data_IF_408596735034
#
_entry.id   IF_408596735034
#
_cell.length_a   1.000
_cell.length_b   1.000
_cell.length_c   1.000
_cell.angle_alpha   90.00
_cell.angle_beta   90.00
_cell.angle_gamma   90.00
#
_symmetry.space_group_name_H-M   'P 1'
#
loop_
_entity.id
_entity.type
_entity.pdbx_description
1 polymer ?
#
# COMPACT_ATOMS: atom_id res chain seq x y z
N UNK A 1 63.65 -45.71 -74.24
CA UNK A 1 64.07 -44.14 -73.07
C UNK A 1 63.61 -44.39 -71.81
N UNK A 2 63.83 -44.26 -70.68
CA UNK A 2 63.31 -44.39 -69.24
C UNK A 2 62.80 -42.81 -69.24
N UNK A 3 61.40 -42.28 -68.85
CA UNK A 3 60.90 -40.93 -68.42
C UNK A 3 60.99 -41.11 -66.79
N UNK A 4 61.94 -40.42 -66.06
CA UNK A 4 62.12 -40.29 -64.69
C UNK A 4 60.82 -40.14 -64.27
N UNK A 5 59.72 -40.42 -63.82
CA UNK A 5 58.52 -39.94 -62.72
C UNK A 5 59.23 -39.50 -61.57
N UNK A 6 59.07 -38.45 -60.86
CA UNK A 6 59.20 -37.62 -60.09
C UNK A 6 58.52 -38.42 -59.02
N UNK A 7 58.96 -38.49 -57.35
CA UNK A 7 58.25 -39.63 -56.59
C UNK A 7 57.54 -39.03 -55.88
N UNK A 8 56.50 -39.81 -55.16
CA UNK A 8 55.74 -38.71 -54.57
C UNK A 8 56.13 -37.62 -53.37
N UNK A 9 55.70 -36.71 -53.23
CA UNK A 9 55.92 -35.54 -51.69
C UNK A 9 55.79 -36.19 -50.69
N UNK A 10 56.73 -36.21 -49.53
CA UNK A 10 56.68 -36.49 -48.45
C UNK A 10 54.89 -36.19 -47.55
N UNK A 11 54.60 -36.94 -47.36
CA UNK A 11 52.77 -37.08 -46.21
C UNK A 11 53.49 -36.34 -44.85
N UNK A 12 53.71 -35.08 -44.75
CA UNK A 12 53.81 -34.35 -43.61
C UNK A 12 52.67 -34.56 -42.53
N UNK A 13 53.02 -35.63 -41.49
CA UNK A 13 51.93 -35.64 -40.36
C UNK A 13 51.00 -34.66 -40.04
N UNK A 14 49.52 -34.71 -40.04
CA UNK A 14 49.07 -33.54 -39.39
C UNK A 14 49.04 -33.72 -38.22
N UNK A 15 49.85 -32.40 -37.64
CA UNK A 15 49.05 -32.12 -36.25
C UNK A 15 47.87 -32.53 -35.37
N UNK A 16 48.32 -33.69 -34.50
CA UNK A 16 46.84 -33.96 -33.87
C UNK A 16 46.15 -32.84 -33.24
N UNK A 17 44.96 -33.13 -33.94
CA UNK A 17 44.16 -31.96 -33.05
C UNK A 17 44.36 -31.93 -31.36
N UNK A 18 44.78 -30.80 -31.03
CA UNK A 18 44.84 -30.97 -29.55
C UNK A 18 43.30 -31.13 -28.96
N UNK A 19 43.43 -31.82 -27.84
CA UNK A 19 41.90 -32.11 -27.10
C UNK A 19 41.86 -30.99 -26.61
N UNK A 20 40.63 -30.29 -27.03
CA UNK A 20 40.22 -28.90 -26.11
C UNK A 20 39.94 -28.88 -24.87
N UNK A 21 40.49 -28.54 -23.91
CA UNK A 21 40.55 -28.57 -22.47
C UNK A 21 39.17 -28.87 -22.27
N UNK A 22 38.80 -29.02 -21.27
CA UNK A 22 37.39 -29.24 -20.75
C UNK A 22 37.49 -28.09 -20.23
N UNK A 23 36.15 -27.54 -20.93
CA UNK A 23 35.73 -26.15 -20.48
C UNK A 23 34.72 -26.41 -19.04
N UNK A 24 35.36 -25.15 -18.03
CA UNK A 24 35.36 -25.71 -16.63
C UNK A 24 33.82 -25.28 -16.82
N UNK A 25 32.81 -26.42 -15.87
CA UNK A 25 31.90 -26.30 -15.73
C UNK A 25 31.26 -25.12 -14.52
N UNK A 26 30.79 -24.61 -15.00
CA UNK A 26 29.88 -23.37 -14.95
C UNK A 26 28.78 -23.58 -14.36
N UNK A 27 28.37 -23.08 -12.75
CA UNK A 27 27.13 -23.55 -12.23
C UNK A 27 26.13 -22.43 -12.07
N UNK A 28 25.49 -21.90 -13.41
CA UNK A 28 24.53 -21.24 -13.30
C UNK A 28 23.76 -20.46 -12.77
N UNK A 29 22.48 -21.86 -11.98
CA UNK A 29 22.17 -21.75 -10.89
C UNK A 29 22.41 -21.10 -9.43
N UNK A 30 24.03 -21.97 -9.25
CA UNK A 30 24.38 -21.01 -7.71
C UNK A 30 24.49 -19.50 -7.78
N UNK A 31 25.11 -19.10 -9.42
CA UNK A 31 24.89 -17.97 -9.51
C UNK A 31 23.60 -17.08 -9.22
N UNK A 32 22.83 -17.42 -10.08
CA UNK A 32 21.42 -17.35 -9.76
C UNK A 32 20.72 -16.64 -8.19
N UNK A 33 20.72 -18.26 -7.50
CA UNK A 33 20.43 -18.58 -6.40
C UNK A 33 21.16 -17.01 -5.44
N UNK A 34 21.92 -17.10 -5.84
CA UNK A 34 23.08 -16.28 -5.14
C UNK A 34 22.76 -14.86 -5.59
N UNK A 35 22.55 -14.47 -6.92
CA UNK A 35 21.78 -13.08 -7.02
C UNK A 35 20.37 -12.41 -6.43
N UNK A 36 19.44 -14.06 -6.46
CA UNK A 36 17.79 -13.82 -6.21
C UNK A 36 18.17 -13.59 -4.25
N UNK A 37 19.20 -14.19 -3.57
CA UNK A 37 19.03 -14.11 -2.21
C UNK A 37 19.53 -12.45 -1.93
N UNK A 38 20.71 -12.03 -2.88
CA UNK A 38 20.87 -10.85 -2.42
C UNK A 38 19.65 -9.76 -2.95
N UNK A 39 19.34 -9.66 -3.75
CA UNK A 39 17.68 -8.51 -4.44
C UNK A 39 16.34 -9.18 -3.31
N UNK A 40 16.83 -10.59 -2.78
CA UNK A 40 15.55 -10.79 -1.88
C UNK A 40 15.60 -9.75 -0.78
N UNK A 41 17.44 -9.78 -0.02
CA UNK A 41 17.50 -9.06 1.15
C UNK A 41 17.48 -7.40 0.61
N UNK A 42 18.09 -7.21 -0.17
CA UNK A 42 17.48 -5.69 -0.93
C UNK A 42 15.78 -5.50 -0.64
N UNK A 43 15.19 -6.39 -1.43
CA UNK A 43 13.49 -6.12 -1.05
C UNK A 43 13.05 -6.13 -0.15
N UNK A 44 13.08 -7.28 1.23
CA UNK A 44 13.11 -7.68 2.24
C UNK A 44 13.34 -6.58 3.15
N UNK A 45 14.80 -5.82 3.31
CA UNK A 45 14.95 -4.69 3.90
C UNK A 45 14.76 -3.68 3.30
N UNK A 46 13.75 -3.66 2.12
CA UNK A 46 12.69 -1.88 2.05
C UNK A 46 11.63 -2.19 2.42
N UNK A 47 10.79 -3.47 2.08
CA UNK A 47 9.53 -3.10 2.75
C UNK A 47 8.87 -3.33 4.41
N UNK A 48 9.90 -3.86 5.38
CA UNK A 48 9.24 -3.79 6.78
C UNK A 48 9.85 -2.15 7.24
N UNK A 49 11.33 -1.72 6.82
CA UNK A 49 11.65 -0.71 7.46
C UNK A 49 10.95 0.98 6.53
N UNK A 50 10.49 0.27 5.86
CA UNK A 50 9.26 1.82 5.00
C UNK A 50 8.08 1.50 5.49
N UNK A 51 7.66 0.68 6.24
CA UNK A 51 6.22 0.73 7.22
C UNK A 51 6.54 0.97 8.24
N UNK A 52 7.67 0.80 9.14
CA UNK A 52 8.05 1.00 10.28
C UNK A 52 8.38 2.87 10.37
N UNK A 53 9.34 3.14 9.18
CA UNK A 53 9.69 4.38 9.07
C UNK A 53 8.82 5.55 8.50
N UNK A 54 7.61 4.83 7.83
CA UNK A 54 6.19 6.00 7.78
C UNK A 54 5.42 6.05 9.16
N UNK A 55 5.42 5.13 10.11
CA UNK A 55 4.91 4.60 11.14
C UNK A 55 5.22 5.61 11.90
N UNK A 56 6.31 5.63 12.12
CA UNK A 56 7.42 6.59 13.25
C UNK A 56 7.79 8.00 12.78
N UNK A 57 7.94 8.14 11.06
CA UNK A 57 7.36 9.31 10.61
C UNK A 57 6.21 10.22 11.11
N UNK A 58 4.90 9.29 10.97
CA UNK A 58 3.48 9.72 11.45
C UNK A 58 3.23 10.14 12.99
N UNK A 59 3.74 9.44 13.44
CA UNK A 59 4.08 9.56 15.36
C UNK A 59 5.18 10.42 15.62
N UNK A 60 5.89 10.45 15.15
CA UNK A 60 7.30 11.63 15.14
C UNK A 60 6.24 13.37 15.08
N UNK A 61 5.46 13.26 13.64
CA UNK A 61 5.24 14.60 13.19
C UNK A 61 4.06 15.06 14.41
N UNK A 62 3.39 13.46 14.37
CA UNK A 62 2.27 14.01 15.62
C UNK A 62 2.94 14.55 16.96
N UNK A 63 3.95 13.71 17.23
CA UNK A 63 5.01 14.10 18.99
C UNK A 63 5.40 15.85 18.48
N UNK A 64 5.98 15.77 17.24
CA UNK A 64 6.07 17.47 16.95
C UNK A 64 5.02 18.80 17.45
N UNK A 65 3.77 18.13 17.17
CA UNK A 65 2.68 19.40 17.16
C UNK A 65 2.27 19.25 18.28
N UNK A 66 2.88 18.63 19.21
CA UNK A 66 3.07 18.87 21.03
C UNK A 66 4.32 19.34 21.65
N UNK A 67 4.63 20.21 21.08
CA UNK A 67 6.48 20.72 21.31
C UNK A 67 6.29 22.09 21.34
N UNK A 68 6.29 22.89 22.18
CA UNK A 68 7.20 24.33 22.28
C UNK A 68 7.69 24.84 22.67
N UNK A 69 9.24 25.84 22.08
CA UNK A 69 8.67 25.69 20.61
C UNK A 69 8.87 24.19 19.92
N UNK A 70 7.93 24.14 18.55
CA UNK A 70 7.83 22.78 17.84
C UNK A 70 9.69 22.19 17.31
N UNK A 71 9.90 20.76 17.55
CA UNK A 71 11.19 20.16 17.30
C UNK A 71 10.88 19.23 16.53
N UNK A 72 11.90 18.96 15.58
CA UNK A 72 12.02 17.88 14.69
C UNK A 72 10.81 17.46 13.58
N UNK A 73 9.80 18.35 13.62
CA UNK A 73 8.62 18.32 12.53
C UNK A 73 9.34 18.05 10.94
N UNK A 74 10.59 19.01 10.33
CA UNK A 74 11.24 18.49 9.39
C UNK A 74 11.63 17.32 9.30
N UNK A 75 12.21 16.32 10.38
CA UNK A 75 12.63 15.01 9.91
C UNK A 75 11.63 13.52 9.98
N UNK A 76 10.43 14.07 10.88
CA UNK A 76 9.74 13.43 10.60
C UNK A 76 8.93 13.73 8.95
N UNK A 77 8.65 14.85 8.26
CA UNK A 77 8.43 15.20 6.97
C UNK A 77 9.79 14.22 6.21
N UNK A 78 10.91 14.22 6.21
CA UNK A 78 11.59 13.71 5.49
C UNK A 78 11.33 12.28 5.57
N UNK A 79 11.32 11.42 6.49
CA UNK A 79 10.79 10.01 7.47
C UNK A 79 9.73 9.84 6.39
N UNK A 80 8.53 10.30 5.83
CA UNK A 80 7.43 9.80 5.40
C UNK A 80 7.71 9.89 3.90
N UNK A 81 8.38 10.95 3.57
CA UNK A 81 8.81 11.59 2.19
C UNK A 81 9.75 9.64 1.56
N UNK A 82 10.75 9.71 2.22
CA UNK A 82 11.69 8.31 1.93
C UNK A 82 10.99 7.02 2.05
N UNK A 83 10.37 7.18 2.80
CA UNK A 83 9.00 5.47 3.25
C UNK A 83 8.10 5.56 2.08
N UNK A 84 7.90 6.40 1.89
CA UNK A 84 6.36 6.49 1.03
C UNK A 84 6.80 6.23 -0.45
N UNK A 85 8.52 6.97 -1.05
CA UNK A 85 9.23 6.67 -2.08
C UNK A 85 9.60 5.21 -2.18
N UNK A 86 10.11 4.54 -0.97
CA UNK A 86 10.92 3.08 -0.80
C UNK A 86 9.61 2.24 -0.70
N UNK A 87 8.39 2.51 -0.42
CA UNK A 87 7.47 1.61 -0.68
C UNK A 87 6.66 1.71 -2.30
N UNK A 88 6.60 2.78 -3.03
CA UNK A 88 6.66 2.83 -4.08
C UNK A 88 6.82 2.36 -4.85
N UNK A 89 8.35 2.27 -4.91
CA UNK A 89 9.65 1.46 -5.84
C UNK A 89 9.32 0.03 -4.95
N UNK A 90 9.12 -0.27 -4.42
CA UNK A 90 8.81 -1.94 -4.36
C UNK A 90 7.56 -2.50 -4.91
N UNK A 91 6.55 -2.28 -4.64
CA UNK A 91 5.71 -1.98 -5.03
C UNK A 91 5.85 -2.15 -6.77
N UNK A 92 6.18 -1.44 -7.48
CA UNK A 92 6.46 -1.23 -8.71
C UNK A 92 7.61 -2.28 -9.32
N UNK A 93 8.49 -2.72 -8.50
CA UNK A 93 9.17 -3.67 -8.97
C UNK A 93 8.94 -5.13 -8.48
N UNK A 94 7.74 -5.10 -7.73
CA UNK A 94 7.38 -6.50 -7.36
C UNK A 94 6.58 -6.59 -8.14
N UNK A 95 5.49 -5.86 -8.71
CA UNK A 95 4.62 -5.76 -10.19
C UNK A 95 5.66 -6.69 -11.66
N UNK A 96 6.71 -5.91 -11.87
CA UNK A 96 7.79 -6.10 -12.52
C UNK A 96 8.16 -7.73 -12.21
N UNK A 97 8.38 -8.41 -11.17
CA UNK A 97 8.48 -9.29 -11.44
C UNK A 97 7.51 -10.50 -11.28
N UNK A 98 6.60 -9.93 -10.73
CA UNK A 98 5.21 -11.15 -10.82
C UNK A 98 4.78 -11.06 -12.45
N UNK A 99 4.81 -10.32 -13.18
CA UNK A 99 5.03 -10.21 -14.55
C UNK A 99 5.86 -11.18 -15.83
N UNK A 100 7.06 -10.95 -15.05
CA UNK A 100 7.73 -12.01 -15.74
C UNK A 100 7.66 -13.40 -15.42
N UNK A 101 7.10 -13.60 -14.26
CA UNK A 101 7.05 -15.37 -13.46
C UNK A 101 5.64 -15.76 -14.47
N UNK A 102 4.40 -15.17 -14.69
CA UNK A 102 3.82 -15.66 -15.63
C UNK A 102 4.70 -16.20 -16.78
N UNK A 103 5.15 -15.78 -17.25
CA UNK A 103 5.74 -15.81 -18.69
C UNK A 103 6.41 -17.32 -18.69
N UNK A 104 7.37 -17.87 -17.33
CA UNK A 104 7.90 -18.91 -16.85
C UNK A 104 7.34 -20.29 -16.96
N UNK A 105 6.02 -19.96 -16.30
CA UNK A 105 5.28 -21.24 -16.25
C UNK A 105 4.81 -22.18 -17.43
N UNK A 106 4.10 -20.94 -18.47
CA UNK A 106 3.80 -21.06 -20.02
C UNK A 106 4.96 -21.72 -20.57
N UNK A 107 6.51 -21.77 -20.41
CA UNK A 107 7.65 -21.92 -21.09
C UNK A 107 8.08 -23.76 -20.07
N UNK A 108 6.85 -23.95 -19.22
CA UNK A 108 7.80 -25.45 -18.30
C UNK A 108 6.61 -26.64 -19.16
N UNK A 109 5.69 -25.79 -19.48
CA UNK A 109 4.48 -27.04 -19.76
C UNK A 109 4.99 -27.86 -21.15
N UNK A 110 6.00 -27.12 -21.67
CA UNK A 110 6.34 -28.33 -23.29
C UNK A 110 7.22 -28.91 -23.02
N UNK A 111 7.37 -29.62 -21.68
CA UNK A 111 8.77 -30.42 -21.77
C UNK A 111 8.39 -31.56 -20.73
N UNK A 112 7.56 -31.76 -20.58
CA UNK A 112 6.30 -32.89 -19.61
C UNK A 112 6.31 -33.89 -20.38
N UNK A 113 7.36 -34.55 -21.20
CA UNK A 113 6.77 -36.25 -21.74
C UNK A 113 8.05 -36.96 -21.67
N UNK A 114 7.83 -37.81 -21.34
CA UNK A 114 8.35 -39.42 -20.85
C UNK A 114 9.06 -39.22 -19.94
N UNK A 115 8.07 -39.95 -19.08
CA UNK A 115 8.34 -41.86 -18.19
C UNK A 115 10.10 -42.04 -18.00
N UNK A 116 10.36 -42.53 -16.66
CA UNK A 116 9.64 -43.73 -15.48
C UNK A 116 9.63 -43.72 -14.19
N UNK A 117 8.45 -43.66 -13.77
CA UNK A 117 8.22 -45.06 -12.92
C UNK A 117 9.64 -45.69 -12.17
N UNK A 118 9.58 -45.49 -11.07
CA UNK A 118 9.63 -47.17 -10.05
C UNK A 118 9.27 -46.54 -8.68
N UNK A 119 8.40 -47.67 -7.82
CA UNK A 119 8.00 -47.81 -6.35
C UNK A 119 9.15 -47.45 -5.58
N UNK A 120 8.71 -47.34 -4.27
CA UNK A 120 9.78 -46.85 -2.97
C UNK A 120 9.10 -47.08 -1.66
N UNK A 121 8.21 -47.76 -0.60
CA UNK A 121 7.51 -47.78 0.06
C UNK A 121 8.66 -47.32 1.65
N UNK A 122 8.19 -46.77 2.58
CA UNK A 122 8.21 -47.57 4.02
C UNK A 122 7.78 -46.37 5.17
N UNK A 123 7.06 -46.76 6.01
CA UNK A 123 6.45 -46.05 6.75
C UNK A 123 6.98 -44.67 7.73
N UNK A 124 5.38 -44.57 8.63
CA UNK A 124 5.25 -43.71 9.71
C UNK A 124 6.57 -43.39 10.57
N UNK A 125 5.87 -42.43 11.12
CA UNK A 125 6.52 -41.72 12.73
C UNK A 125 5.79 -40.83 12.98
N UNK A 126 5.23 -41.52 14.11
CA UNK A 126 4.41 -40.42 15.37
C UNK A 126 5.06 -39.37 16.16
N UNK A 127 4.29 -38.18 16.04
CA UNK A 127 5.34 -36.98 16.68
C UNK A 127 4.06 -36.14 17.63
N UNK A 128 3.55 -36.25 17.97
CA UNK A 128 2.42 -35.96 19.58
C UNK A 128 3.59 -35.09 20.48
N UNK A 129 3.60 -34.10 20.71
CA UNK A 129 3.69 -33.31 21.71
C UNK A 129 2.74 -32.28 22.30
N UNK A 130 2.51 -31.87 23.54
CA UNK A 130 1.40 -30.47 23.85
C UNK A 130 1.51 -29.81 24.89
N UNK A 131 1.92 -28.34 25.15
CA UNK A 131 1.89 -27.99 25.79
C UNK A 131 2.15 -26.22 25.91
N UNK A 132 0.73 -25.38 26.06
CA UNK A 132 0.60 -24.66 27.33
C UNK A 132 1.86 -24.90 28.30
N UNK A 133 1.97 -23.80 29.22
CA UNK A 133 0.79 -22.79 29.90
C UNK A 133 2.04 -21.44 30.12
N UNK A 134 1.46 -20.08 30.76
CA UNK A 134 0.31 -19.75 31.19
C UNK A 134 0.33 -18.34 30.88
N UNK A 135 -0.87 -17.34 31.14
CA UNK A 135 -0.80 -16.17 30.75
C UNK A 135 -0.64 -14.95 32.70
N UNK A 136 -0.35 -13.63 31.99
CA UNK A 136 -0.70 -12.14 32.61
C UNK A 136 -0.83 -11.13 31.97
N UNK A 137 -2.48 -10.49 32.69
CA UNK A 137 -2.70 -10.05 33.63
C UNK A 137 -1.97 -9.68 34.87
N UNK A 138 -2.36 -8.18 35.10
CA UNK A 138 -2.96 -6.96 35.21
C UNK A 138 -2.49 -5.46 35.75
N UNK A 139 -3.41 -5.16 35.98
CA UNK A 139 -4.85 -4.09 36.07
C UNK A 139 -4.28 -2.82 35.83
N UNK A 140 -5.65 -2.20 35.32
CA UNK A 140 -5.55 -0.85 35.61
C UNK A 140 -5.59 0.79 34.64
N UNK A 141 -6.24 1.44 34.86
CA UNK A 141 -7.52 2.18 35.56
C UNK A 141 -8.01 3.43 34.54
N UNK A 142 -9.10 3.29 34.38
CA UNK A 142 -10.28 4.47 34.42
C UNK A 142 -9.39 6.17 33.77
N UNK A 143 -10.13 6.54 32.80
CA UNK A 143 -10.34 8.28 32.64
C UNK A 143 -11.88 8.30 32.79
N UNK A 144 -12.55 9.37 32.98
CA UNK A 144 -13.57 10.15 32.60
C UNK A 144 -14.55 10.22 33.96
N UNK A 145 -15.27 11.49 34.34
CA UNK A 145 -15.00 13.11 33.65
C UNK A 145 -14.59 14.02 34.51
N UNK A 146 -13.91 15.09 33.89
CA UNK A 146 -14.23 16.46 35.04
C UNK A 146 -14.81 17.52 33.75
N UNK A 147 -15.12 18.79 34.44
CA UNK A 147 -15.69 19.75 33.23
C UNK A 147 -16.36 20.80 33.82
N UNK A 148 -16.07 21.82 33.22
CA UNK A 148 -16.96 23.24 33.60
C UNK A 148 -16.68 24.47 34.33
N UNK A 149 -16.45 25.49 34.03
CA UNK A 149 -16.17 27.22 34.49
C UNK A 149 -14.41 27.38 34.39
N UNK A 150 -14.36 28.96 34.09
CA UNK A 150 -14.75 30.07 33.72
C UNK A 150 -13.82 30.39 32.53
N UNK A 151 -14.71 31.19 31.87
CA UNK A 151 -15.11 32.71 31.66
C UNK A 151 -14.11 34.21 31.89
N UNK A 152 -14.61 34.70 30.69
CA UNK A 152 -14.48 36.39 31.04
C UNK A 152 -12.85 36.66 30.76
N UNK A 153 -12.39 38.24 30.53
CA UNK A 153 -13.54 39.45 30.10
C UNK A 153 -12.88 40.24 29.18
N UNK A 154 -13.90 41.18 28.37
CA UNK A 154 -14.39 41.53 27.91
C UNK A 154 -12.94 43.08 27.16
N UNK A 155 -12.99 42.92 26.24
CA UNK A 155 -12.91 44.69 25.46
C UNK A 155 -13.74 45.41 24.36
N UNK A 156 -15.06 46.09 24.37
CA UNK A 156 -15.25 46.91 22.93
C UNK A 156 -15.25 48.20 23.22
N UNK A 157 -15.71 48.99 22.16
CA UNK A 157 -16.97 49.20 21.87
C UNK A 157 -17.61 49.54 21.29
N UNK A 158 -18.85 49.67 20.76
CA UNK A 158 -19.93 50.16 19.56
C UNK A 158 -20.69 51.42 19.70
N UNK A 159 -20.88 51.84 18.27
CA UNK A 159 -21.24 52.11 17.20
C UNK A 159 -21.29 52.98 16.08
N UNK A 160 -21.61 53.11 14.86
CA UNK A 160 -22.66 52.90 14.56
C UNK A 160 -22.45 52.66 12.96
N UNK A 161 -23.46 52.21 12.49
CA UNK A 161 -23.91 51.65 11.35
C UNK A 161 -24.05 52.68 9.89
N UNK A 162 -23.38 51.70 9.01
CA UNK A 162 -23.68 52.59 7.71
C UNK A 162 -24.86 50.92 6.98
N UNK A 163 -25.89 51.45 6.36
CA UNK A 163 -26.56 50.57 5.41
C UNK A 163 -26.03 49.02 5.24
N UNK A 164 -26.69 47.95 5.53
CA UNK A 164 -25.94 46.47 4.50
C UNK A 164 -27.01 47.06 3.04
N UNK A 165 -26.15 46.81 1.91
CA UNK A 165 -26.70 46.29 0.77
C UNK A 165 -27.34 45.14 1.24
N UNK A 166 -28.42 44.41 0.30
CA UNK A 166 -29.20 42.91 0.22
C UNK A 166 -27.74 42.24 -0.41
N UNK A 167 -27.05 41.72 0.97
CA UNK A 167 -26.17 40.68 -0.26
C UNK A 167 -27.38 39.59 -0.82
N UNK A 168 -27.35 39.56 -1.80
CA UNK A 168 -27.45 38.37 -2.70
C UNK A 168 -26.76 37.74 -2.38
N UNK A 169 -26.75 36.19 -2.40
CA UNK A 169 -26.52 35.06 -1.96
C UNK A 169 -24.69 35.48 -3.53
N UNK A 170 -23.23 34.83 -3.07
CA UNK A 170 -22.60 34.81 -3.60
C UNK A 170 -22.50 33.35 -4.82
N UNK A 171 -22.88 34.09 -6.04
CA UNK A 171 -22.82 33.11 -7.31
C UNK A 171 -21.93 32.07 -7.16
N UNK A 172 -22.26 31.05 -7.38
CA UNK A 172 -20.97 30.05 -7.38
C UNK A 172 -20.20 30.14 -8.50
N UNK A 173 -18.73 30.25 -7.76
CA UNK A 173 -17.38 30.18 -8.26
C UNK A 173 -17.24 28.99 -9.46
N UNK A 174 -16.21 29.30 -10.43
CA UNK A 174 -16.45 28.66 -11.33
C UNK A 174 -14.85 27.52 -10.87
N UNK A 175 -14.62 27.22 -9.50
CA UNK A 175 -13.48 26.64 -8.89
C UNK A 175 -14.84 25.82 -7.82
N UNK A 176 -15.18 26.19 -7.76
CA UNK A 176 -16.71 25.53 -6.43
C UNK A 176 -17.66 24.85 -7.26
N UNK A 177 -18.34 25.18 -8.58
CA UNK A 177 -18.78 24.45 -9.40
C UNK A 177 -17.56 22.99 -10.17
N UNK A 178 -16.12 23.28 -10.58
CA UNK A 178 -15.62 21.75 -10.60
C UNK A 178 -15.25 21.16 -9.76
N UNK A 179 -15.18 21.26 -8.85
CA UNK A 179 -15.28 20.92 -7.07
C UNK A 179 -16.44 20.08 -6.73
N UNK A 180 -17.63 20.25 -6.78
CA UNK A 180 -18.58 19.83 -7.24
C UNK A 180 -19.05 18.52 -7.89
N UNK A 181 -18.40 18.97 -9.00
CA UNK A 181 -18.79 18.16 -10.70
C UNK A 181 -17.60 16.80 -10.05
N UNK A 182 -16.49 16.86 -9.92
CA UNK A 182 -15.58 16.54 -9.04
C UNK A 182 -16.21 15.22 -8.14
N UNK A 183 -16.37 16.01 -7.03
CA UNK A 183 -17.39 15.28 -6.27
C UNK A 183 -18.32 14.57 -6.15
N UNK A 184 -19.07 14.38 -7.19
CA UNK A 184 -19.93 13.49 -7.96
C UNK A 184 -19.79 12.89 -9.00
N UNK A 185 -18.86 12.68 -9.67
CA UNK A 185 -18.01 11.53 -10.35
C UNK A 185 -16.93 10.67 -9.42
N UNK A 186 -16.78 11.03 -8.30
CA UNK A 186 -16.11 10.71 -7.40
C UNK A 186 -17.14 9.32 -7.21
N UNK A 187 -18.40 10.03 -5.87
CA UNK A 187 -19.53 9.55 -5.49
C UNK A 187 -20.04 8.27 -6.79
N UNK A 188 -20.00 8.86 -7.80
CA UNK A 188 -20.48 7.57 -8.93
C UNK A 188 -19.34 6.42 -8.92
N UNK A 189 -18.22 6.90 -8.57
CA UNK A 189 -17.01 5.89 -8.91
C UNK A 189 -17.05 4.72 -7.71
N UNK A 190 -16.96 5.33 -6.72
CA UNK A 190 -16.64 4.61 -5.58
C UNK A 190 -17.49 5.62 -4.60
N UNK A 191 -17.76 4.59 -3.22
CA UNK A 191 -18.05 5.06 -1.58
C UNK A 191 -16.92 6.22 -1.41
N UNK A 192 -17.84 7.22 -0.38
CA UNK A 192 -16.32 7.90 0.13
C UNK A 192 -17.35 8.71 1.71
N UNK A 193 -17.03 8.81 2.99
CA UNK A 193 -17.14 10.10 3.45
C UNK A 193 -17.36 11.04 3.11
N UNK A 194 -17.92 11.75 3.68
CA UNK A 194 -17.87 13.43 3.61
C UNK A 194 -16.50 14.11 4.07
N UNK A 195 -15.86 13.60 5.38
CA UNK A 195 -14.08 14.09 5.60
C UNK A 195 -13.24 13.17 4.11
N UNK A 196 -13.55 12.48 3.90
CA UNK A 196 -13.01 11.83 2.93
C UNK A 196 -12.78 12.51 1.30
N UNK A 197 -14.21 13.02 1.16
CA UNK A 197 -14.17 13.38 -0.46
C UNK A 197 -13.97 14.83 -0.10
N UNK A 198 -13.56 15.90 1.00
CA UNK A 198 -13.22 16.92 1.31
C UNK A 198 -11.42 16.58 0.94
N UNK A 199 -11.05 15.59 1.84
CA UNK A 199 -9.45 15.54 1.69
C UNK A 199 -8.85 14.74 0.11
N UNK A 200 -10.10 14.42 -0.55
CA UNK A 200 -10.10 13.56 -2.13
C UNK A 200 -9.64 14.91 -2.75
N UNK A 201 -10.58 16.18 -2.86
CA UNK A 201 -10.85 17.25 -3.57
C UNK A 201 -9.64 18.38 -3.30
N UNK A 202 -9.06 18.34 -1.66
CA UNK A 202 -7.74 18.70 -1.50
C UNK A 202 -6.18 18.46 -2.24
N UNK A 203 -6.55 16.61 -2.30
CA UNK A 203 -5.36 16.09 -3.10
C UNK A 203 -5.42 16.55 -4.55
N UNK A 204 -6.40 16.65 -5.06
CA UNK A 204 -6.60 17.22 -6.18
C UNK A 204 -5.97 18.30 -6.43
N UNK A 205 -6.25 19.51 -5.66
CA UNK A 205 -5.52 20.86 -5.52
C UNK A 205 -6.96 21.79 -5.54
N UNK A 206 -7.96 21.03 -5.21
CA UNK A 206 -8.96 22.62 -4.63
C UNK A 206 -8.56 23.04 -3.29
N UNK A 207 -9.09 24.16 -3.02
CA UNK A 207 -8.90 24.98 -2.25
C UNK A 207 -9.80 24.53 -0.75
N UNK A 208 -9.88 24.17 0.31
CA UNK A 208 -10.61 23.65 1.23
C UNK A 208 -12.05 24.35 1.68
N UNK A 209 -12.21 25.63 1.08
CA UNK A 209 -13.69 26.14 1.16
C UNK A 209 -14.03 25.77 -0.03
N UNK A 210 -13.43 25.32 -1.19
CA UNK A 210 -14.02 25.08 -2.63
C UNK A 210 -14.30 23.40 -2.78
N UNK A 211 -14.06 22.74 -1.84
CA UNK A 211 -14.24 21.04 -1.48
C UNK A 211 -14.99 20.88 0.08
N UNK A 212 -14.95 21.74 1.18
CA UNK A 212 -15.97 22.22 1.23
C UNK A 212 -17.41 21.93 1.33
N UNK A 213 -17.74 23.33 0.01
CA UNK A 213 -18.12 23.99 -0.44
C UNK A 213 -19.34 22.58 -1.18
N UNK A 214 -18.27 22.03 -2.07
CA UNK A 214 -18.27 21.02 -3.10
C UNK A 214 -19.48 19.81 -2.34
N UNK A 215 -18.74 19.48 -1.05
CA UNK A 215 -19.44 18.45 -0.26
C UNK A 215 -20.45 18.77 0.34
N UNK A 216 -20.80 20.03 0.31
CA UNK A 216 -21.85 20.24 1.03
C UNK A 216 -23.34 20.88 -0.04
N UNK A 217 -22.88 21.19 -1.18
CA UNK A 217 -23.84 21.20 -2.79
C UNK A 217 -24.49 19.76 -3.14
N UNK A 218 -23.45 18.82 -3.00
CA UNK A 218 -23.65 17.40 -3.39
C UNK A 218 -25.21 17.08 -2.83
N UNK A 219 -26.08 16.41 -3.46
CA UNK A 219 -27.32 15.65 -3.00
C UNK A 219 -26.85 14.05 -2.43
N UNK A 220 -26.90 14.24 -1.90
CA UNK A 220 -26.23 12.83 -1.16
C UNK A 220 -26.69 12.11 0.14
N UNK A 221 -27.15 11.01 0.29
CA UNK A 221 -27.15 10.01 0.99
C UNK A 221 -25.85 9.19 1.91
N UNK A 222 -25.59 10.21 2.49
CA UNK A 222 -24.01 9.34 3.35
C UNK A 222 -24.29 8.54 4.37
N UNK A 223 -25.76 8.00 4.69
CA UNK A 223 -25.87 6.73 5.37
C UNK A 223 -25.97 5.83 4.22
N UNK A 224 -26.12 6.26 3.03
CA UNK A 224 -25.79 4.83 1.92
C UNK A 224 -24.80 5.02 1.40
N UNK A 225 -24.13 6.24 1.48
CA UNK A 225 -22.83 5.52 1.00
C UNK A 225 -21.83 5.27 1.80
N UNK A 226 -22.24 5.31 4.05
CA UNK A 226 -21.37 4.15 4.43
C UNK A 226 -22.38 2.69 4.30
N UNK A 227 -23.13 1.93 3.90
CA UNK A 227 -23.74 1.12 3.44
C UNK A 227 -22.62 0.58 1.70
N UNK A 228 -22.95 1.18 1.18
CA UNK A 228 -21.81 0.88 -0.16
C UNK A 228 -20.20 0.79 0.64
N UNK A 229 -20.01 1.75 1.31
CA UNK A 229 -18.30 1.30 1.44
C UNK A 229 -18.04 0.01 2.35
N UNK A 230 -19.53 -0.06 3.24
CA UNK A 230 -19.15 -1.86 3.90
C UNK A 230 -19.71 -2.95 3.25
N UNK A 231 -20.24 -2.82 1.84
CA UNK A 231 -20.64 -3.73 1.14
C UNK A 231 -19.08 -4.09 0.10
N UNK A 232 -18.78 -2.94 -0.38
CA UNK A 232 -17.43 -2.89 -0.77
C UNK A 232 -16.29 -3.54 -0.13
N UNK A 233 -16.24 -3.66 0.89
CA UNK A 233 -15.10 -4.29 1.73
C UNK A 233 -15.41 -5.88 2.04
N UNK A 234 -16.73 -6.05 2.36
CA UNK A 234 -17.08 -7.07 2.26
C UNK A 234 -17.57 -7.88 1.28
N UNK A 235 -17.05 -7.79 0.10
CA UNK A 235 -16.45 -8.06 -1.05
C UNK A 235 -15.42 -8.52 -1.15
N UNK A 236 -14.52 -7.87 -0.67
CA UNK A 236 -13.18 -8.39 -0.65
C UNK A 236 -12.44 -8.74 0.46
N UNK A 237 -13.10 -8.74 1.53
CA UNK A 237 -12.37 -9.10 2.81
C UNK A 237 -13.28 -8.92 4.43
N UNK A 238 -13.16 -10.51 5.08
CA UNK A 238 -14.22 -10.61 6.01
C UNK A 238 -14.11 -9.66 7.08
N UNK A 239 -15.34 -9.21 7.68
CA UNK A 239 -14.77 -8.43 8.61
C UNK A 239 -15.95 -8.72 9.94
N UNK A 240 -15.20 -8.49 11.09
CA UNK A 240 -16.42 -8.47 12.17
C UNK A 240 -17.19 -6.89 11.98
N UNK A 241 -18.60 -6.93 12.85
CA UNK A 241 -19.29 -5.74 12.86
C UNK A 241 -18.61 -4.97 13.75
N UNK A 242 -17.99 -5.25 15.02
CA UNK A 242 -16.94 -3.84 14.86
C UNK A 242 -15.64 -3.00 14.25
N UNK A 243 -14.70 -4.30 13.91
CA UNK A 243 -13.80 -3.93 13.11
C UNK A 243 -14.47 -3.30 11.73
N UNK A 244 -15.40 -3.53 10.62
CA UNK A 244 -16.37 -2.58 10.00
C UNK A 244 -16.60 -1.57 10.49
N UNK A 245 -16.94 -1.56 11.76
CA UNK A 245 -17.50 -0.06 11.91
C UNK A 245 -16.18 1.02 12.33
N UNK A 246 -14.89 0.41 13.12
CA UNK A 246 -13.71 0.84 13.30
C UNK A 246 -13.50 0.83 12.09
N UNK A 247 -13.20 0.60 11.12
CA UNK A 247 -12.63 0.65 9.38
C UNK A 247 -13.48 1.98 8.89
N UNK A 248 -14.72 1.97 8.90
CA UNK A 248 -15.48 3.12 8.44
C UNK A 248 -14.99 4.06 8.98
N UNK A 249 -15.37 4.76 10.56
CA UNK A 249 -14.92 5.21 11.36
C UNK A 249 -13.39 5.89 10.91
N UNK A 250 -12.35 5.27 10.65
CA UNK A 250 -11.04 5.20 10.24
C UNK A 250 -10.99 6.01 9.20
N UNK A 251 -11.94 5.26 7.77
CA UNK A 251 -12.19 6.60 6.59
C UNK A 251 -13.62 7.88 6.92
N UNK A 252 -13.61 8.07 7.91
CA UNK A 252 -14.09 9.52 8.46
C UNK A 252 -15.73 9.34 8.35
N UNK A 253 -15.99 8.50 8.45
CA UNK A 253 -17.60 7.87 8.46
C UNK A 253 -18.01 8.69 9.75
N UNK A 254 -18.93 9.09 10.24
CA UNK A 254 -19.35 9.32 11.41
C UNK A 254 -19.83 7.59 12.20
N UNK A 255 -19.90 7.83 13.67
CA UNK A 255 -20.28 6.50 14.24
C UNK A 255 -21.37 6.12 14.10
N UNK A 256 -22.26 6.72 13.73
CA UNK A 256 -23.67 6.45 13.47
C UNK A 256 -23.87 5.80 11.85
N UNK A 257 -23.33 6.26 10.94
CA UNK A 257 -22.72 6.23 9.75
C UNK A 257 -21.97 4.73 9.75
N UNK A 258 -21.17 4.31 10.06
CA UNK A 258 -20.42 3.44 10.14
C UNK A 258 -21.30 2.28 11.10
N UNK A 259 -21.85 2.23 12.09
CA UNK A 259 -22.80 1.33 12.75
C UNK A 259 -24.18 1.27 11.72
N UNK A 260 -24.55 1.94 11.21
CA UNK A 260 -25.56 1.79 9.97
C UNK A 260 -24.94 0.75 8.74
N UNK A 261 -23.95 1.29 8.75
CA UNK A 261 -22.86 0.47 7.17
C UNK A 261 -22.94 -0.72 7.51
N UNK A 262 -22.53 -0.97 9.11
CA UNK A 262 -22.35 -2.32 9.44
C UNK A 262 -23.58 -3.43 9.24
N UNK A 263 -24.61 -2.28 9.87
CA UNK A 263 -25.46 -3.22 10.72
C UNK A 263 -26.33 -3.51 8.96
N UNK A 264 -26.12 -2.95 8.37
CA UNK A 264 -27.69 -2.79 6.61
C UNK A 264 -26.63 -3.74 5.61
N UNK A 265 -25.69 -3.94 5.88
CA UNK A 265 -24.80 -5.38 5.29
C UNK A 265 -24.61 -6.55 5.91
N UNK A 266 -25.57 -6.86 7.46
CA UNK A 266 -26.06 -7.91 8.02
C UNK A 266 -25.01 -8.50 9.08
N UNK A 267 -24.40 -7.63 9.69
CA UNK A 267 -23.34 -7.84 10.73
C UNK A 267 -23.78 -7.61 12.19
#
# INVERSE_FOLDING_TARGET
MSAIQPGPAPSTPNPAYGTRPPTPATNGAATASLVLGIVSLFLSLLFLPSVLGLVLGVVGANRAKRTTPPVGREKAVWGIVLSAVGLVLGIGLVALIGNAATTVDEAAQDTAVVQEDVSGDVADDDGDEASAESATADDGQTEEPVGKESADEESTPKKPAKEKPVAEEPAETVSQANARESAASYLDYTAFSKSGLVEQLEFEGFSTADAEYAVEQVEVDWMEQAVKAAQNYLDHTSFSRAGLVDQLEFEGFTPEQAAHGADAVGL
#
